data_IF_824983850526
#
_entry.id   IF_824983850526
#
_cell.length_a   1.000
_cell.length_b   1.000
_cell.length_c   1.000
_cell.angle_alpha   90.00
_cell.angle_beta   90.00
_cell.angle_gamma   90.00
#
_symmetry.space_group_name_H-M   'P 1'
#
loop_
_entity.id
_entity.type
_entity.pdbx_description
1 polymer ?
#
# COMPACT_ATOMS: atom_id res chain seq x y z
N UNK A 1 -66.59 30.96 14.96
CA UNK A 1 -65.74 30.48 15.44
C UNK A 1 -65.66 29.56 16.18
N UNK A 2 -65.12 28.23 15.14
CA UNK A 2 -65.12 26.97 15.49
C UNK A 2 -63.67 26.92 17.03
N UNK A 3 -64.05 26.35 18.13
CA UNK A 3 -63.09 26.16 19.25
C UNK A 3 -62.64 24.93 18.83
N UNK A 4 -61.32 24.60 18.24
CA UNK A 4 -60.28 23.79 18.28
C UNK A 4 -60.57 22.99 19.39
N UNK A 5 -60.89 21.58 19.84
CA UNK A 5 -60.38 20.68 20.66
C UNK A 5 -59.54 20.21 20.86
N UNK A 6 -58.41 21.46 21.88
CA UNK A 6 -56.78 20.83 22.33
C UNK A 6 -56.72 19.38 22.29
N UNK A 7 -57.56 18.31 22.65
CA UNK A 7 -57.28 17.10 22.74
C UNK A 7 -57.35 16.44 21.26
N UNK A 8 -57.54 17.17 20.35
CA UNK A 8 -56.95 16.90 19.07
C UNK A 8 -55.62 16.87 18.17
N UNK A 9 -54.76 17.88 18.65
CA UNK A 9 -53.48 18.87 18.38
C UNK A 9 -52.34 17.43 19.25
N UNK A 10 -53.13 17.15 20.28
CA UNK A 10 -52.11 15.85 21.05
C UNK A 10 -51.39 14.73 20.45
N UNK A 11 -52.33 13.84 19.24
CA UNK A 11 -52.50 13.07 18.81
C UNK A 11 -51.74 12.87 17.50
N UNK A 12 -51.65 13.88 16.68
CA UNK A 12 -50.44 13.58 15.54
C UNK A 12 -49.14 14.20 15.88
N UNK A 13 -49.11 14.48 17.07
CA UNK A 13 -47.25 14.65 17.23
C UNK A 13 -46.44 13.13 17.81
N UNK A 14 -47.26 12.64 17.98
CA UNK A 14 -46.75 11.10 19.00
C UNK A 14 -46.25 9.81 17.87
N UNK A 15 -46.41 10.36 16.91
CA UNK A 15 -46.07 9.18 15.58
C UNK A 15 -44.85 9.21 14.79
N UNK A 16 -44.20 10.71 14.58
CA UNK A 16 -43.47 10.72 13.58
C UNK A 16 -41.73 10.71 14.01
N UNK A 17 -41.57 9.62 15.34
CA UNK A 17 -40.10 9.84 15.40
C UNK A 17 -39.67 8.46 15.92
N UNK A 18 -39.74 7.23 15.28
CA UNK A 18 -38.95 6.36 15.69
C UNK A 18 -38.84 5.69 14.41
N UNK A 19 -37.67 5.97 13.39
CA UNK A 19 -37.15 5.46 12.72
C UNK A 19 -36.01 4.72 13.37
N UNK A 20 -35.94 2.87 13.89
CA UNK A 20 -34.61 2.54 14.14
C UNK A 20 -34.07 2.34 13.05
N UNK A 21 -33.08 3.24 12.85
CA UNK A 21 -32.12 2.58 11.18
C UNK A 21 -31.11 1.20 12.18
N UNK A 22 -31.55 -0.06 12.25
CA UNK A 22 -30.90 -0.99 12.39
C UNK A 22 -29.49 -0.86 11.11
N UNK A 23 -28.11 -0.26 12.05
CA UNK A 23 -27.29 -1.01 10.71
C UNK A 23 -26.99 -2.49 11.39
N UNK A 24 -27.11 -3.22 10.64
CA UNK A 24 -25.95 -3.96 10.45
C UNK A 24 -24.31 -4.11 10.50
N UNK A 25 -23.87 -4.09 11.66
CA UNK A 25 -22.52 -4.00 11.51
C UNK A 25 -22.05 -4.74 10.66
N UNK A 26 -21.06 -4.34 9.03
CA UNK A 26 -20.60 -4.67 8.57
C UNK A 26 -19.14 -5.48 9.08
N UNK A 27 -19.66 -7.08 9.04
CA UNK A 27 -18.47 -7.61 9.49
C UNK A 27 -16.74 -7.60 7.92
N UNK A 28 -16.45 -6.87 8.12
CA UNK A 28 -15.21 -6.18 7.50
C UNK A 28 -14.37 -7.42 8.25
N UNK A 29 -14.22 -8.16 7.11
CA UNK A 29 -12.39 -9.14 7.06
C UNK A 29 -11.26 -8.18 7.58
N UNK A 30 -10.83 -8.81 8.82
CA UNK A 30 -9.23 -8.32 9.19
C UNK A 30 -8.46 -8.03 7.71
N UNK A 31 -8.08 -7.07 7.37
CA UNK A 31 -7.28 -6.88 6.16
C UNK A 31 -5.70 -6.56 5.97
N UNK A 32 -5.08 -7.66 6.17
CA UNK A 32 -3.58 -8.37 6.59
C UNK A 32 -2.66 -6.94 6.11
N UNK A 33 -1.58 -6.59 7.08
CA UNK A 33 -0.15 -5.65 5.98
C UNK A 33 0.90 -6.59 5.48
N UNK A 34 0.70 -6.30 4.05
CA UNK A 34 1.66 -6.91 2.99
C UNK A 34 2.90 -6.66 2.99
N UNK A 35 4.31 -7.15 3.29
CA UNK A 35 5.53 -6.79 3.37
C UNK A 35 6.27 -7.78 3.41
N UNK A 36 6.49 -8.38 2.13
CA UNK A 36 7.07 -9.60 1.34
C UNK A 36 8.76 -9.30 1.08
N UNK A 37 9.76 -9.93 1.83
CA UNK A 37 10.88 -9.84 1.73
C UNK A 37 11.52 -9.78 0.10
N UNK A 38 12.34 -8.75 0.14
CA UNK A 38 12.32 -8.49 -0.82
C UNK A 38 13.77 -9.46 -1.13
N UNK A 39 13.96 -9.99 -2.37
CA UNK A 39 15.28 -11.35 -2.34
C UNK A 39 16.30 -10.68 -3.06
N UNK A 40 15.67 -9.89 -4.37
CA UNK A 40 17.28 -9.38 -4.87
C UNK A 40 16.73 -7.85 -5.61
N UNK A 41 17.59 -6.63 -5.36
CA UNK A 41 19.10 -6.78 -5.02
C UNK A 41 19.51 -7.52 -3.82
N UNK A 42 20.56 -8.20 -3.17
CA UNK A 42 21.03 -8.37 -2.16
C UNK A 42 22.77 -8.20 -2.23
N UNK A 43 23.38 -8.25 -1.01
CA UNK A 43 24.81 -8.08 -0.33
C UNK A 43 25.80 -8.75 -1.73
N UNK A 44 26.51 -7.71 -2.30
CA UNK A 44 27.59 -8.51 -3.08
C UNK A 44 26.71 -7.93 -4.93
N UNK A 45 25.41 -7.56 -4.81
CA UNK A 45 24.85 -7.19 -6.42
C UNK A 45 25.33 -5.84 -6.59
N UNK A 46 25.98 -5.77 -8.00
CA UNK A 46 26.19 -4.75 -8.63
C UNK A 46 25.25 -4.18 -9.99
N UNK A 47 24.75 -3.14 -9.66
CA UNK A 47 23.97 -2.74 -10.59
C UNK A 47 24.91 -1.35 -11.85
N UNK A 48 24.49 -1.69 -13.26
CA UNK A 48 25.04 -0.78 -14.19
C UNK A 48 24.15 0.23 -14.25
N UNK A 49 24.01 1.42 -14.17
CA UNK A 49 23.90 3.04 -14.71
C UNK A 49 23.05 2.27 -15.95
N UNK A 50 21.71 2.94 -16.77
CA UNK A 50 20.87 2.55 -17.78
C UNK A 50 20.83 1.23 -18.21
N UNK A 51 21.39 0.43 -17.34
CA UNK A 51 20.66 -1.00 -17.76
C UNK A 51 19.40 -1.62 -17.02
N UNK A 52 18.91 -2.62 -17.20
CA UNK A 52 17.90 -3.27 -16.34
C UNK A 52 18.00 -4.09 -15.58
N UNK A 53 17.33 -4.39 -14.79
CA UNK A 53 17.98 -5.31 -13.69
C UNK A 53 16.18 -5.52 -13.12
N UNK A 54 16.00 -7.04 -12.64
CA UNK A 54 15.38 -7.17 -11.78
C UNK A 54 15.23 -6.56 -10.20
N UNK A 55 13.89 -6.60 -9.70
CA UNK A 55 13.80 -6.62 -8.50
C UNK A 55 12.88 -7.42 -8.35
N UNK A 56 13.43 -8.43 -6.98
CA UNK A 56 12.27 -9.76 -6.49
C UNK A 56 12.39 -10.05 -5.32
N UNK A 57 10.96 -10.29 -4.68
CA UNK A 57 10.59 -10.80 -3.50
C UNK A 57 9.90 -11.75 -3.16
N UNK A 58 9.48 -12.12 -2.23
CA UNK A 58 9.05 -13.85 -1.95
C UNK A 58 7.24 -13.18 -1.70
N UNK A 59 7.05 -14.08 -2.76
CA UNK A 59 5.49 -13.71 -2.46
C UNK A 59 4.79 -15.55 -2.89
N UNK A 60 5.50 -16.00 -1.82
CA UNK A 60 5.53 -17.83 -1.87
C UNK A 60 3.82 -17.68 -0.82
N UNK A 61 3.66 -16.64 0.18
CA UNK A 61 2.81 -17.08 0.96
C UNK A 61 2.05 -15.63 1.69
N UNK A 62 1.37 -15.15 0.55
CA UNK A 62 0.60 -13.76 0.90
C UNK A 62 -0.59 -14.36 1.63
N UNK A 63 -1.25 -13.25 2.39
CA UNK A 63 -2.27 -13.17 3.13
C UNK A 63 -3.91 -13.28 1.85
N UNK A 64 -4.85 -14.02 2.91
CA UNK A 64 -6.02 -14.06 1.62
C UNK A 64 -6.25 -12.44 1.51
N UNK A 65 -6.37 -11.44 2.44
CA UNK A 65 -7.00 -10.43 2.81
C UNK A 65 -5.61 -9.51 2.73
N UNK A 66 -5.27 -8.71 1.49
CA UNK A 66 -4.03 -8.00 1.40
C UNK A 66 -5.08 -6.26 1.15
N UNK A 67 -4.31 -5.19 2.16
CA UNK A 67 -4.84 -4.35 2.00
C UNK A 67 -4.80 -3.01 1.02
N UNK A 68 -3.18 -3.30 0.63
CA UNK A 68 -2.82 -2.56 -0.53
C UNK A 68 -2.23 -3.25 -1.55
N UNK A 69 -2.81 -3.91 -2.57
CA UNK A 69 -1.83 -4.66 -3.68
C UNK A 69 -1.09 -3.84 -4.60
N UNK A 70 -1.06 -2.71 -5.01
CA UNK A 70 -0.55 -1.61 -5.80
C UNK A 70 0.68 -1.52 -5.22
N UNK A 71 1.67 -2.41 -6.12
CA UNK A 71 3.40 -2.01 -5.43
C UNK A 71 4.05 -0.86 -5.90
N UNK A 72 4.85 -0.61 -5.64
CA UNK A 72 5.75 0.46 -5.88
C UNK A 72 7.32 0.32 -5.22
N UNK A 73 8.55 0.14 -6.19
CA UNK A 73 9.63 0.65 -5.94
C UNK A 73 10.63 1.50 -6.38
N UNK A 74 10.91 2.25 -5.10
CA UNK A 74 11.70 3.11 -4.78
C UNK A 74 13.08 2.91 -4.72
N UNK A 75 14.10 3.33 -5.18
CA UNK A 75 15.66 3.60 -5.01
C UNK A 75 15.83 4.31 -3.40
N UNK A 76 17.13 3.67 -2.82
CA UNK A 76 17.47 4.10 -1.26
C UNK A 76 18.37 4.61 -1.12
N UNK A 77 19.08 5.72 -0.50
CA UNK A 77 20.70 5.41 -0.43
C UNK A 77 21.01 5.65 0.71
N UNK A 78 21.73 5.08 1.80
CA UNK A 78 22.18 5.22 2.98
C UNK A 78 20.82 5.88 3.54
N UNK A 79 20.61 6.13 4.99
CA UNK A 79 19.51 6.34 5.15
C UNK A 79 17.80 7.32 4.88
N UNK A 80 18.31 7.36 3.28
CA UNK A 80 16.87 8.38 2.73
C UNK A 80 16.55 7.84 1.30
N UNK A 81 15.36 7.64 1.60
CA UNK A 81 14.45 7.13 0.42
C UNK A 81 14.43 8.18 -0.60
N UNK A 82 15.50 8.45 -1.74
CA UNK A 82 15.16 8.98 -2.22
C UNK A 82 13.79 9.07 -3.40
N UNK A 83 13.44 10.58 -3.98
CA UNK A 83 12.50 10.40 -4.75
C UNK A 83 12.39 9.79 -5.50
N UNK A 84 13.26 8.95 -6.68
CA UNK A 84 13.68 8.49 -7.59
C UNK A 84 12.53 6.80 -7.86
N UNK A 85 11.46 6.73 -8.29
CA UNK A 85 10.12 5.62 -8.74
C UNK A 85 10.60 4.95 -9.29
N UNK A 86 11.68 3.62 -9.09
CA UNK A 86 11.81 2.98 -10.14
C UNK A 86 10.94 1.94 -10.93
N UNK A 87 10.05 1.51 -10.32
CA UNK A 87 8.23 1.36 -11.04
C UNK A 87 7.45 1.58 -9.95
N UNK A 88 6.37 1.37 -10.68
CA UNK A 88 4.53 2.16 -10.10
C UNK A 88 3.71 1.30 -10.59
N UNK A 89 2.32 1.18 -9.43
CA UNK A 89 1.16 0.82 -10.02
C UNK A 89 1.37 -0.59 -10.80
N UNK A 90 1.53 -1.89 -9.83
CA UNK A 90 1.87 -3.25 -10.36
C UNK A 90 1.00 -3.86 -9.46
N UNK A 91 0.96 -5.10 -9.45
CA UNK A 91 0.32 -6.21 -8.71
C UNK A 91 1.49 -6.44 -7.49
N UNK A 92 1.63 -6.36 -6.08
CA UNK A 92 2.68 -7.01 -5.74
C UNK A 92 2.94 -8.56 -5.97
N UNK A 93 1.70 -9.40 -5.96
CA UNK A 93 1.46 -10.52 -5.83
C UNK A 93 2.65 -10.88 -7.44
N UNK A 94 3.21 -9.94 -8.43
CA UNK A 94 3.65 -10.71 -9.25
C UNK A 94 5.25 -11.07 -8.77
N UNK A 95 5.51 -11.04 -7.31
CA UNK A 95 7.03 -11.64 -7.22
C UNK A 95 8.43 -11.08 -8.02
N UNK A 96 7.80 -10.12 -8.85
CA UNK A 96 9.31 -9.55 -9.34
C UNK A 96 9.11 -8.44 -10.82
N UNK A 97 9.37 -7.48 -10.59
CA UNK A 97 9.64 -6.38 -11.83
C UNK A 97 10.87 -6.50 -12.09
N UNK A 98 10.95 -5.83 -13.97
CA UNK A 98 12.06 -5.41 -14.08
C UNK A 98 12.35 -3.64 -13.99
N UNK A 99 13.04 -3.34 -13.77
CA UNK A 99 13.59 -1.43 -13.59
C UNK A 99 14.65 -1.33 -14.70
N UNK A 100 14.59 -0.51 -15.10
CA UNK A 100 15.63 0.95 -15.78
C UNK A 100 16.27 1.56 -14.40
N UNK A 101 17.70 0.96 -14.53
CA UNK A 101 18.83 2.09 -12.97
C UNK A 101 19.35 3.17 -13.97
N UNK A 102 18.74 4.56 -13.21
CA UNK A 102 18.52 5.97 -13.60
C UNK A 102 20.23 6.18 -13.25
N UNK A 103 20.12 7.18 -13.90
CA UNK A 103 21.37 8.05 -13.37
C UNK A 103 21.73 8.82 -11.94
N UNK A 104 22.61 8.17 -11.54
CA UNK A 104 22.71 8.15 -9.94
C UNK A 104 24.59 8.49 -9.44
N UNK A 105 24.92 8.61 -8.61
CA UNK A 105 26.39 8.49 -7.90
C UNK A 105 26.82 7.61 -8.03
N UNK A 106 28.00 6.56 -8.47
CA UNK A 106 28.19 5.38 -7.89
C UNK A 106 28.16 5.88 -6.39
N UNK A 107 27.52 4.35 -6.13
CA UNK A 107 28.51 3.96 -5.01
C UNK A 107 27.59 2.79 -4.39
N UNK A 108 27.89 2.08 -3.07
CA UNK A 108 27.42 0.77 -2.21
C UNK A 108 26.67 0.70 -1.18
N UNK A 109 25.96 1.65 -1.23
CA UNK A 109 25.09 2.15 -0.08
C UNK A 109 23.75 2.32 -0.42
N UNK A 110 23.51 1.51 -1.71
CA UNK A 110 22.12 1.74 -2.03
C UNK A 110 21.59 0.54 -1.44
N UNK A 111 19.77 0.84 -1.52
CA UNK A 111 18.76 -0.20 -1.41
C UNK A 111 17.81 0.30 -2.22
N UNK A 112 16.70 -1.55 -2.82
CA UNK A 112 15.44 -0.40 -2.89
C UNK A 112 14.36 -0.59 -1.79
N UNK A 113 13.06 0.14 -2.09
CA UNK A 113 12.26 -0.13 -1.37
C UNK A 113 10.85 -0.40 -1.47
N UNK A 114 10.65 -2.25 -1.72
CA UNK A 114 9.49 -2.25 -2.12
C UNK A 114 8.07 -2.15 -1.17
N UNK A 115 7.34 -0.79 -1.64
CA UNK A 115 6.18 -0.44 -1.01
C UNK A 115 5.02 -1.44 -1.43
N UNK A 116 3.83 -1.44 -0.26
CA UNK A 116 2.62 -1.95 -0.92
C UNK A 116 1.64 -1.40 0.25
N UNK A 117 1.39 -2.29 1.32
CA UNK A 117 0.58 -0.89 2.78
C UNK A 117 1.72 -0.51 3.54
N UNK A 118 3.27 -1.70 3.29
CA UNK A 118 4.11 -0.91 4.13
C UNK A 118 5.51 -1.05 3.15
N UNK A 119 6.60 -0.44 3.64
CA UNK A 119 8.02 -0.53 2.75
C UNK A 119 8.66 -1.97 3.12
N UNK A 120 9.24 -2.67 2.59
CA UNK A 120 10.37 -3.65 2.51
C UNK A 120 11.58 -3.09 1.64
N UNK A 121 12.99 -3.30 3.08
CA UNK A 121 14.19 -2.87 2.10
C UNK A 121 15.07 -4.08 2.10
N UNK A 122 15.19 -4.06 0.49
CA UNK A 122 16.36 -4.73 0.12
C UNK A 122 17.76 -4.81 1.25
N UNK A 123 18.74 -5.55 0.97
CA UNK A 123 20.19 -5.62 1.52
C UNK A 123 20.53 -4.46 0.88
N UNK A 124 21.79 -4.10 1.27
CA UNK A 124 22.80 -2.87 0.52
C UNK A 124 23.08 -3.73 -0.60
N UNK A 125 23.50 -2.59 -1.56
CA UNK A 125 24.08 -3.53 -2.62
C UNK A 125 24.76 -1.75 -3.42
N UNK A 126 25.37 -2.32 -4.45
CA UNK A 126 26.03 -0.82 -5.45
C UNK A 126 25.60 -0.99 -6.86
N UNK A 127 25.63 0.88 -6.92
CA UNK A 127 25.25 1.09 -8.35
C UNK A 127 26.66 1.83 -8.62
N UNK A 128 27.01 1.50 -10.33
CA UNK A 128 28.39 2.12 -10.73
C UNK A 128 27.90 1.86 -12.30
N UNK A 129 28.77 2.90 -13.48
CA UNK A 129 28.78 2.86 -14.34
C UNK A 129 28.86 1.86 -15.14
#
# INVERSE_FOLDING_TARGET
MYFMNLTNLFSLFLLSFVVLVRGKPLSLSPRDVYVPPVLYPHTGTVWKINNHHNVTWDNSDPPVNITNKIGRIMLRKGSLTTPLILADNFDILLGRIEVMVPWVLEGSDYQVVLFGDSGNFSPLFTITS
#
